data_IF_358703892442
#
_entry.id   IF_358703892442
#
_cell.length_a   1.000
_cell.length_b   1.000
_cell.length_c   1.000
_cell.angle_alpha   90.00
_cell.angle_beta   90.00
_cell.angle_gamma   90.00
#
_symmetry.space_group_name_H-M   'P 1'
#
loop_
_entity.id
_entity.type
_entity.pdbx_description
1 polymer ?
#
# COMPACT_ATOMS: atom_id res chain seq x y z
N UNK A 1 -56.90 16.05 -31.64
CA UNK A 1 -55.97 16.04 -31.55
C UNK A 1 -55.12 16.96 -30.10
N UNK A 2 -55.97 17.85 -28.98
CA UNK A 2 -55.86 18.49 -28.22
C UNK A 2 -55.17 17.06 -26.93
N UNK A 3 -55.83 15.90 -27.18
CA UNK A 3 -56.13 14.84 -25.66
C UNK A 3 -55.12 13.75 -26.21
N UNK A 4 -54.20 13.88 -27.04
CA UNK A 4 -52.69 13.57 -27.33
C UNK A 4 -51.50 13.81 -25.92
N UNK A 5 -51.64 15.35 -26.49
CA UNK A 5 -50.66 15.73 -25.96
C UNK A 5 -49.97 15.90 -24.33
N UNK A 6 -51.46 15.75 -23.39
CA UNK A 6 -51.63 15.42 -22.00
C UNK A 6 -51.28 14.35 -21.70
N UNK A 7 -50.99 13.01 -21.99
CA UNK A 7 -50.52 11.82 -21.79
C UNK A 7 -49.17 12.06 -22.27
N UNK A 8 -48.30 12.82 -22.74
CA UNK A 8 -46.94 12.80 -23.04
C UNK A 8 -46.38 13.19 -22.07
N UNK A 9 -47.12 14.42 -21.08
CA UNK A 9 -46.17 15.34 -19.97
C UNK A 9 -46.24 14.38 -18.55
N UNK A 10 -46.93 13.34 -18.75
CA UNK A 10 -47.43 12.27 -17.39
C UNK A 10 -46.31 11.59 -17.07
N UNK A 11 -45.50 11.41 -18.32
CA UNK A 11 -44.74 9.98 -18.46
C UNK A 11 -43.19 10.23 -18.32
N UNK A 12 -43.27 11.96 -18.10
CA UNK A 12 -41.69 12.57 -18.28
C UNK A 12 -41.64 12.86 -16.79
N UNK A 13 -42.62 13.28 -16.01
CA UNK A 13 -42.78 13.24 -13.96
C UNK A 13 -42.40 11.96 -13.59
N UNK A 14 -42.33 10.78 -14.24
CA UNK A 14 -42.31 10.00 -13.02
C UNK A 14 -40.57 9.50 -13.10
N UNK A 15 -39.52 9.88 -13.61
CA UNK A 15 -38.61 9.48 -13.95
C UNK A 15 -37.81 10.27 -12.93
N UNK A 16 -38.03 11.49 -12.16
CA UNK A 16 -37.08 11.81 -11.30
C UNK A 16 -37.36 11.26 -9.54
N UNK A 17 -38.09 10.24 -9.38
CA UNK A 17 -38.11 9.67 -8.08
C UNK A 17 -37.17 8.09 -8.20
N UNK A 18 -35.95 8.29 -8.17
CA UNK A 18 -34.95 6.80 -8.71
C UNK A 18 -34.11 6.63 -7.40
N UNK A 19 -33.96 7.75 -6.64
CA UNK A 19 -32.59 8.07 -5.41
C UNK A 19 -33.32 7.83 -4.13
N UNK A 20 -34.26 6.61 -3.59
CA UNK A 20 -34.46 6.40 -2.39
C UNK A 20 -32.82 6.44 -1.24
N UNK A 21 -32.74 7.16 -0.46
CA UNK A 21 -31.71 6.78 0.53
C UNK A 21 -31.34 5.00 0.92
N UNK A 22 -30.38 4.42 0.92
CA UNK A 22 -30.28 3.35 2.01
C UNK A 22 -31.02 3.54 3.22
N UNK A 23 -31.66 2.71 3.88
CA UNK A 23 -32.33 2.43 4.74
C UNK A 23 -31.30 2.34 6.15
N UNK A 24 -31.39 3.62 7.52
CA UNK A 24 -30.47 3.75 8.18
C UNK A 24 -28.95 2.23 8.51
N UNK A 25 -29.79 1.12 8.21
CA UNK A 25 -29.67 0.16 8.71
C UNK A 25 -28.58 -0.36 7.76
N UNK A 26 -29.28 -0.40 6.55
CA UNK A 26 -28.49 -0.85 5.21
C UNK A 26 -27.68 -0.53 5.07
N UNK A 27 -27.47 1.04 5.56
CA UNK A 27 -26.01 2.01 5.59
C UNK A 27 -25.03 1.58 6.53
N UNK A 28 -25.67 1.25 7.64
CA UNK A 28 -24.82 0.47 8.79
C UNK A 28 -24.20 -0.84 8.32
N UNK A 29 -24.96 -1.51 7.37
CA UNK A 29 -24.29 -2.95 6.96
C UNK A 29 -23.13 -2.51 6.01
N UNK A 30 -23.69 -1.19 5.34
CA UNK A 30 -22.32 -1.41 4.17
C UNK A 30 -21.18 -1.06 4.43
N UNK A 31 -21.21 0.66 5.40
CA UNK A 31 -20.13 0.35 6.27
C UNK A 31 -19.23 -0.39 6.92
N UNK A 32 -19.92 -1.00 7.74
CA UNK A 32 -19.31 -2.48 8.62
C UNK A 32 -18.50 -3.20 7.17
N UNK A 33 -19.68 -3.47 5.96
CA UNK A 33 -19.00 -4.50 5.08
C UNK A 33 -17.85 -4.06 4.13
N UNK A 34 -17.83 -2.71 3.88
CA UNK A 34 -16.29 -1.74 3.37
C UNK A 34 -15.29 -1.41 4.05
N UNK A 35 -15.72 -1.28 5.96
CA UNK A 35 -14.33 -1.53 6.62
C UNK A 35 -13.78 -3.18 6.72
N UNK A 36 -14.37 -3.87 6.30
CA UNK A 36 -13.88 -4.98 6.32
C UNK A 36 -13.18 -5.64 5.33
N UNK A 37 -13.80 -5.03 4.44
CA UNK A 37 -13.22 -5.83 3.27
C UNK A 37 -11.41 -4.75 3.27
N UNK A 38 -11.86 -3.74 3.55
CA UNK A 38 -10.76 -2.39 3.67
C UNK A 38 -9.51 -2.67 4.56
N UNK A 39 -9.76 -4.03 5.84
CA UNK A 39 -8.82 -4.65 6.46
C UNK A 39 -8.18 -5.82 6.12
N UNK A 40 -9.46 -6.33 5.20
CA UNK A 40 -8.62 -7.55 4.50
C UNK A 40 -7.77 -7.01 3.51
N UNK A 41 -7.78 -5.87 2.95
CA UNK A 41 -6.97 -5.52 1.87
C UNK A 41 -5.30 -5.03 2.33
N UNK A 42 -6.17 -3.83 3.73
CA UNK A 42 -4.69 -3.90 4.37
C UNK A 42 -3.64 -5.03 4.67
N UNK A 43 -4.36 -5.78 5.39
CA UNK A 43 -3.62 -7.48 5.77
C UNK A 43 -2.58 -7.76 4.67
N UNK A 44 -3.67 -8.14 3.33
CA UNK A 44 -3.33 -8.50 1.84
C UNK A 44 -1.30 -7.53 1.47
N UNK A 45 -1.73 -6.68 1.74
CA UNK A 45 -0.79 -5.28 1.46
C UNK A 45 0.56 -5.78 2.28
N UNK A 46 0.22 -5.12 3.56
CA UNK A 46 1.25 -5.72 4.40
C UNK A 46 2.49 -7.09 4.40
N UNK A 47 1.29 -7.82 4.37
CA UNK A 47 2.12 -9.70 4.01
C UNK A 47 2.70 -9.36 2.56
N UNK A 48 2.32 -8.71 1.63
CA UNK A 48 2.85 -8.65 0.49
C UNK A 48 4.31 -8.13 0.62
N UNK A 49 4.33 -6.76 1.45
CA UNK A 49 5.16 -6.11 1.59
C UNK A 49 6.63 -7.05 2.79
N UNK A 50 6.10 -7.63 3.97
CA UNK A 50 6.72 -8.35 4.78
C UNK A 50 7.03 -9.60 3.79
N UNK A 51 6.33 -10.33 2.74
CA UNK A 51 6.93 -11.62 2.32
C UNK A 51 8.31 -11.28 1.09
N UNK A 52 8.28 -9.99 0.59
CA UNK A 52 9.12 -9.49 -0.70
C UNK A 52 10.03 -8.85 0.56
N UNK A 53 10.43 -8.57 1.40
CA UNK A 53 11.12 -7.92 2.35
C UNK A 53 11.92 -6.94 1.21
N UNK A 54 11.32 -6.03 0.33
CA UNK A 54 12.41 -5.77 -0.40
C UNK A 54 11.87 -4.06 -0.89
N UNK A 55 13.09 -2.96 -0.80
CA UNK A 55 12.13 -1.26 -0.86
C UNK A 55 12.72 -1.29 -2.72
N UNK A 56 11.79 -0.63 -3.46
CA UNK A 56 12.21 -0.82 -4.63
C UNK A 56 12.51 0.35 -5.35
N UNK A 57 13.48 0.63 -6.77
CA UNK A 57 13.62 2.41 -6.88
C UNK A 57 12.70 3.41 -6.81
N UNK A 58 11.00 3.04 -6.89
CA UNK A 58 10.26 3.72 -6.56
C UNK A 58 9.40 4.19 -4.97
N UNK A 59 10.49 3.47 -4.61
CA UNK A 59 10.14 3.88 -2.98
C UNK A 59 10.70 5.06 -2.38
N UNK A 60 11.87 5.60 -3.61
CA UNK A 60 12.59 6.91 -3.14
C UNK A 60 11.80 8.06 -4.21
N UNK A 61 12.15 9.30 -3.36
CA UNK A 61 12.00 10.14 -4.29
C UNK A 61 12.87 10.61 -5.33
N UNK A 62 12.56 10.70 -6.60
CA UNK A 62 13.62 10.87 -7.76
C UNK A 62 14.82 11.39 -7.88
N UNK A 63 15.91 10.88 -7.92
CA UNK A 63 17.10 11.18 -7.79
C UNK A 63 17.87 11.25 -6.68
N UNK A 64 17.24 10.65 -5.32
CA UNK A 64 17.32 11.09 -4.23
C UNK A 64 17.51 9.73 -3.42
N UNK A 65 18.45 9.74 -2.16
CA UNK A 65 18.47 8.60 -1.19
C UNK A 65 17.26 8.81 -0.35
N UNK A 66 16.29 9.81 -0.64
CA UNK A 66 15.12 9.96 0.62
C UNK A 66 14.04 9.28 0.19
N UNK A 67 13.33 8.54 1.35
CA UNK A 67 12.21 7.42 0.97
C UNK A 67 10.75 8.30 0.65
N UNK A 68 10.03 8.21 -0.69
CA UNK A 68 8.36 9.14 -0.61
C UNK A 68 7.49 8.40 0.35
N UNK A 69 6.28 8.47 0.33
CA UNK A 69 5.47 8.16 1.66
C UNK A 69 5.14 6.66 1.28
N UNK A 70 5.04 6.28 0.27
CA UNK A 70 4.59 4.64 -0.27
C UNK A 70 6.48 4.07 0.50
N UNK A 71 7.41 4.46 0.17
CA UNK A 71 8.41 4.11 0.80
C UNK A 71 8.26 4.08 2.25
N UNK A 72 8.21 5.51 2.76
CA UNK A 72 7.96 5.17 4.56
C UNK A 72 7.35 4.05 5.12
N UNK A 73 5.88 4.34 4.55
CA UNK A 73 4.53 2.97 4.76
C UNK A 73 5.80 2.15 5.07
N UNK A 74 6.17 1.52 3.78
CA UNK A 74 6.37 0.54 3.51
C UNK A 74 7.36 0.10 4.58
N UNK A 75 8.15 0.56 4.60
CA UNK A 75 9.37 1.14 5.21
C UNK A 75 8.88 0.28 7.25
N UNK A 76 8.00 1.57 7.49
CA UNK A 76 7.35 0.81 9.15
C UNK A 76 6.71 -0.25 9.25
N UNK A 77 6.16 -1.18 7.67
CA UNK A 77 5.53 -2.22 8.03
C UNK A 77 6.81 -3.40 8.46
N UNK A 78 7.57 -2.98 7.23
CA UNK A 78 9.06 -3.75 7.63
C UNK A 78 9.50 -3.67 8.88
N UNK A 79 9.69 -2.49 9.70
CA UNK A 79 10.83 -2.27 11.11
C UNK A 79 9.62 -2.73 12.09
N UNK A 80 8.35 -2.88 11.68
CA UNK A 80 7.54 -3.70 12.95
C UNK A 80 7.46 -4.59 13.03
N UNK A 81 7.75 -5.57 11.81
CA UNK A 81 7.94 -6.60 11.43
C UNK A 81 9.66 -7.75 12.05
N UNK A 82 10.42 -6.62 11.69
CA UNK A 82 11.70 -6.87 12.26
C UNK A 82 12.29 -6.71 13.48
N UNK A 83 11.11 -6.28 14.55
CA UNK A 83 11.20 -5.91 15.70
C UNK A 83 11.18 -7.52 16.49
N UNK A 84 10.30 -8.74 15.75
CA UNK A 84 9.79 -9.65 16.56
C UNK A 84 10.56 -10.42 15.41
N UNK A 85 10.85 -10.36 14.55
CA UNK A 85 12.00 -11.25 13.46
C UNK A 85 12.67 -10.68 12.78
N UNK A 86 13.91 -10.59 13.15
CA UNK A 86 15.20 -10.00 13.03
C UNK A 86 15.70 -10.91 11.49
N UNK A 87 16.19 -10.24 10.37
CA UNK A 87 16.31 -10.57 9.11
C UNK A 87 17.27 -9.95 7.99
N UNK A 88 16.31 -9.63 7.06
CA UNK A 88 17.45 -8.84 5.97
C UNK A 88 16.20 -7.70 4.89
N UNK A 89 17.14 -6.56 5.21
CA UNK A 89 16.09 -5.65 4.16
C UNK A 89 16.76 -5.65 2.60
N UNK A 90 16.10 -6.20 1.70
CA UNK A 90 16.35 -6.22 0.35
C UNK A 90 16.34 -4.86 -0.41
N UNK A 91 17.47 -4.12 -1.14
CA UNK A 91 16.82 -2.95 -1.43
C UNK A 91 17.75 -3.40 -3.11
N UNK A 92 16.42 -3.30 -4.20
CA UNK A 92 16.88 -3.49 -5.72
C UNK A 92 17.13 -2.26 -6.44
N UNK A 93 18.55 -2.43 -7.05
CA UNK A 93 19.27 -1.48 -7.67
C UNK A 93 18.84 -0.68 -9.02
N UNK A 94 17.85 -2.04 -9.78
CA UNK A 94 17.44 -1.82 -10.81
C UNK A 94 18.49 -0.94 -12.02
N UNK A 95 17.63 0.48 -12.37
CA UNK A 95 18.93 1.38 -12.99
C UNK A 95 19.63 2.39 -12.60
N UNK A 96 19.32 2.02 -10.91
CA UNK A 96 19.75 3.13 -10.32
C UNK A 96 21.54 3.45 -10.22
N UNK A 97 22.40 4.44 -10.70
CA UNK A 97 23.64 4.40 -10.68
C UNK A 97 24.37 4.04 -9.40
N UNK A 98 25.45 3.45 -9.35
CA UNK A 98 26.30 3.29 -7.59
C UNK A 98 26.20 3.68 -7.15
N UNK A 99 26.50 5.36 -7.47
CA UNK A 99 26.64 6.29 -6.14
C UNK A 99 25.52 7.00 -5.74
N UNK A 100 23.98 6.85 -6.63
CA UNK A 100 22.65 6.75 -5.42
C UNK A 100 22.43 5.91 -4.86
N UNK A 101 22.74 4.45 -5.56
CA UNK A 101 22.37 3.56 -5.24
C UNK A 101 22.79 3.09 -3.64
N UNK A 102 24.50 3.34 -3.78
CA UNK A 102 24.89 3.44 -1.99
C UNK A 102 24.43 4.59 -1.31
N UNK A 103 24.05 5.85 -1.92
CA UNK A 103 23.40 6.63 -0.78
C UNK A 103 22.15 6.20 -0.12
N UNK A 104 21.34 5.73 -1.28
CA UNK A 104 20.16 4.70 -0.71
C UNK A 104 20.20 3.71 0.42
N UNK A 105 21.06 2.92 -0.04
CA UNK A 105 21.54 1.72 0.66
C UNK A 105 22.26 2.60 2.30
N UNK A 106 22.69 3.59 2.67
CA UNK A 106 23.41 4.34 3.68
C UNK A 106 21.96 4.72 4.47
N UNK A 107 20.97 5.30 3.68
CA UNK A 107 19.70 5.98 3.86
C UNK A 107 19.11 4.83 4.96
N UNK A 108 19.20 4.17 4.42
CA UNK A 108 17.93 2.80 5.20
C UNK A 108 18.85 2.05 5.99
N UNK A 109 20.09 2.46 5.87
CA UNK A 109 20.81 1.85 7.41
C UNK A 109 20.54 2.67 7.98
N UNK A 110 20.80 3.70 8.13
CA UNK A 110 20.25 4.93 9.36
C UNK A 110 18.89 4.75 9.90
N UNK A 111 18.01 5.13 9.18
CA UNK A 111 16.71 4.92 9.19
C UNK A 111 16.46 3.56 10.13
N UNK A 112 17.00 2.55 9.99
CA UNK A 112 17.18 1.02 10.92
C UNK A 112 17.82 1.58 11.92
N UNK A 113 18.70 2.22 11.97
CA UNK A 113 19.60 2.68 13.36
C UNK A 113 18.66 3.46 14.51
N UNK A 114 18.02 4.40 13.54
CA UNK A 114 16.71 5.44 13.99
C UNK A 114 15.65 4.47 14.98
N UNK A 115 15.51 3.91 13.81
CA UNK A 115 13.87 2.48 14.36
C UNK A 115 14.54 1.76 15.70
N UNK A 116 15.67 1.58 15.92
CA UNK A 116 16.22 1.26 16.83
C UNK A 116 16.57 -0.36 16.77
N UNK A 117 16.39 -0.49 15.25
CA UNK A 117 17.48 -1.87 14.26
C UNK A 117 18.56 -2.12 14.00
N UNK A 118 19.37 -0.90 14.91
CA UNK A 118 20.85 -1.30 14.34
C UNK A 118 21.75 -2.10 15.23
N UNK A 119 21.62 -2.79 16.16
CA UNK A 119 21.58 -3.76 17.40
C UNK A 119 21.51 -4.63 16.59
N UNK A 120 20.49 -5.26 15.92
CA UNK A 120 19.72 -6.39 15.88
C UNK A 120 20.37 -7.39 14.70
N UNK A 121 21.21 -7.03 14.14
CA UNK A 121 22.07 -7.47 13.16
C UNK A 121 20.88 -7.38 11.52
N UNK A 122 20.05 -6.67 11.64
CA UNK A 122 19.64 -6.61 9.91
C UNK A 122 20.48 -5.77 9.24
N UNK A 123 20.44 -6.97 8.36
CA UNK A 123 20.98 -6.74 7.05
C UNK A 123 20.54 -5.82 6.05
N UNK A 124 21.24 -5.04 4.97
CA UNK A 124 20.60 -4.19 3.69
C UNK A 124 21.30 -5.03 2.55
N UNK A 125 21.14 -5.59 1.59
CA UNK A 125 21.81 -6.35 0.83
C UNK A 125 20.97 -6.09 -0.69
N UNK A 126 21.40 -6.26 -1.71
CA UNK A 126 20.99 -6.38 -2.91
C UNK A 126 20.48 -7.47 -3.34
N UNK A 127 19.60 -8.09 -3.38
CA UNK A 127 19.12 -9.25 -3.54
C UNK A 127 17.66 -9.66 -3.94
N UNK A 128 17.16 -10.89 -4.57
CA UNK A 128 15.68 -10.67 -5.10
C UNK A 128 14.31 -10.69 -3.84
N UNK A 129 13.71 -10.56 -4.32
CA UNK A 129 12.57 -10.48 -3.66
C UNK A 129 12.23 -11.73 -2.90
N UNK A 130 11.79 -11.76 -2.00
CA UNK A 130 11.43 -13.63 -1.30
C UNK A 130 12.44 -14.16 -0.66
N UNK A 131 13.94 -13.19 -0.53
CA UNK A 131 15.09 -14.04 0.26
C UNK A 131 15.78 -14.83 -0.88
N UNK A 132 16.54 -16.04 -0.25
CA UNK A 132 17.42 -17.28 -1.06
C UNK A 132 16.58 -18.13 -1.78
N UNK A 133 15.33 -18.24 -1.16
CA UNK A 133 14.60 -18.90 -1.79
C UNK A 133 14.47 -20.47 -0.67
N UNK A 134 13.88 -21.60 -0.69
CA UNK A 134 14.12 -22.90 -0.21
C UNK A 134 15.02 -23.70 -1.14
N UNK A 135 15.84 -23.84 -1.19
CA UNK A 135 16.34 -25.23 -1.29
C UNK A 135 15.92 -26.19 -1.43
N UNK A 136 15.42 -26.76 -2.81
CA UNK A 136 14.49 -27.82 -2.89
C UNK A 136 15.77 -28.95 -3.41
#
# INVERSE_FOLDING_TARGET
MKRLLTLAVAAALASTFGCEPLPDEQRAHSRVNEWLVRQYQDDAVKNAVIAQHTLYPYHFVPNAAVLNALGEHDFDILTAHFRKYPGQVNLQRGDTPGTLYGKRVKSIVDLLKKAGLGKKGIKVANALPGGDGIAS
#
